data_IF_971365189436
#
_entry.id   IF_971365189436
#
_cell.length_a   1.000
_cell.length_b   1.000
_cell.length_c   1.000
_cell.angle_alpha   90.00
_cell.angle_beta   90.00
_cell.angle_gamma   90.00
#
_symmetry.space_group_name_H-M   'P 1'
#
loop_
_entity.id
_entity.type
_entity.pdbx_description
1 polymer ?
#
# COMPACT_ATOMS: atom_id res chain seq x y z
N UNK A 1 37.75 6.79 36.10
CA UNK A 1 36.60 7.85 36.11
C UNK A 1 37.11 8.82 35.41
N UNK A 2 36.48 9.55 34.46
CA UNK A 2 36.31 10.02 33.68
C UNK A 2 35.01 11.32 33.36
N UNK A 3 35.52 12.58 34.21
CA UNK A 3 34.70 13.59 33.85
C UNK A 3 34.51 14.21 32.56
N UNK A 4 33.36 14.54 31.98
CA UNK A 4 32.82 15.11 30.74
C UNK A 4 33.05 17.13 31.23
N UNK A 5 33.31 17.94 31.64
CA UNK A 5 32.81 18.95 31.42
C UNK A 5 32.13 19.77 30.36
N UNK A 6 30.51 20.05 30.21
CA UNK A 6 29.70 20.56 29.27
C UNK A 6 30.08 21.76 29.79
N UNK A 7 30.62 23.21 29.24
CA UNK A 7 30.51 24.57 29.31
C UNK A 7 29.98 24.83 27.86
N UNK A 8 28.63 24.81 27.58
CA UNK A 8 27.63 25.47 26.43
C UNK A 8 27.27 27.03 27.19
N UNK A 9 28.40 28.00 26.41
CA UNK A 9 27.87 29.17 26.71
C UNK A 9 27.00 29.52 25.72
N UNK A 10 25.62 29.82 26.04
CA UNK A 10 24.71 30.46 25.24
C UNK A 10 25.29 31.73 24.50
N UNK A 11 25.68 32.05 23.14
CA UNK A 11 25.81 32.95 22.14
C UNK A 11 24.76 33.39 21.09
N UNK A 12 23.69 33.91 21.29
CA UNK A 12 22.93 34.46 20.20
C UNK A 12 23.57 35.47 19.07
N UNK A 13 22.91 34.96 18.06
CA UNK A 13 23.35 35.78 16.47
C UNK A 13 24.71 35.98 16.46
N UNK A 14 24.46 35.52 15.03
CA UNK A 14 24.77 35.65 13.46
C UNK A 14 24.41 34.60 12.41
N UNK A 15 23.84 35.11 11.90
CA UNK A 15 23.66 35.05 9.90
C UNK A 15 24.75 34.19 9.41
N UNK A 16 24.20 32.76 9.08
CA UNK A 16 25.08 32.09 8.42
C UNK A 16 24.37 31.40 7.06
N UNK A 17 24.85 32.42 5.73
CA UNK A 17 24.62 32.15 4.71
C UNK A 17 25.10 30.17 4.59
N UNK A 18 23.64 29.44 4.05
CA UNK A 18 24.15 28.13 3.62
C UNK A 18 24.51 27.99 2.51
N UNK A 19 25.66 28.19 2.75
CA UNK A 19 26.66 27.31 1.14
C UNK A 19 26.27 25.88 0.95
N UNK A 20 25.35 25.32 0.77
CA UNK A 20 25.07 23.92 0.19
C UNK A 20 26.20 23.00 -1.10
N UNK A 21 27.50 22.72 -0.45
CA UNK A 21 28.36 22.11 -1.50
C UNK A 21 27.53 20.93 -2.08
N UNK A 22 27.63 21.44 -3.67
CA UNK A 22 26.91 20.15 -4.56
C UNK A 22 28.16 19.11 -4.67
N UNK A 23 28.08 17.96 -3.92
CA UNK A 23 28.37 16.75 -4.42
C UNK A 23 28.12 16.12 -5.30
N UNK A 24 28.26 16.23 -6.85
CA UNK A 24 28.10 15.47 -7.70
C UNK A 24 27.57 13.72 -7.26
N UNK A 25 26.85 13.07 -7.99
CA UNK A 25 26.18 11.88 -7.66
C UNK A 25 27.20 11.26 -8.51
N UNK A 26 28.47 10.60 -7.70
CA UNK A 26 29.21 9.57 -8.67
C UNK A 26 28.90 8.29 -9.55
N UNK A 27 29.02 7.75 -10.37
CA UNK A 27 28.64 7.11 -11.07
C UNK A 27 28.45 5.49 -10.65
N UNK A 28 27.13 5.36 -10.48
CA UNK A 28 26.84 3.86 -9.49
C UNK A 28 27.80 3.05 -10.66
N UNK A 29 28.69 2.39 -10.21
CA UNK A 29 28.98 0.91 -10.83
C UNK A 29 28.08 -0.17 -10.97
N UNK A 30 28.13 -1.00 -12.35
CA UNK A 30 27.06 -2.05 -12.32
C UNK A 30 27.24 -3.05 -11.27
N UNK A 31 25.93 -3.60 -10.89
CA UNK A 31 25.84 -4.68 -9.64
C UNK A 31 25.04 -5.63 -10.95
N UNK A 32 26.46 -6.86 -10.75
CA UNK A 32 26.43 -8.33 -10.75
C UNK A 32 25.29 -8.30 -11.77
N UNK A 33 25.31 -9.13 -12.83
CA UNK A 33 23.73 -9.60 -13.93
C UNK A 33 23.24 -10.11 -12.49
N UNK A 34 21.71 -10.18 -12.92
CA UNK A 34 20.52 -11.07 -12.17
C UNK A 34 20.92 -11.92 -12.39
N UNK A 35 21.18 -13.00 -11.08
CA UNK A 35 20.83 -14.41 -10.67
C UNK A 35 19.57 -14.66 -10.43
N UNK A 36 19.28 -15.70 -11.94
CA UNK A 36 17.51 -16.33 -12.04
C UNK A 36 17.33 -16.90 -10.43
N UNK A 37 16.97 -16.11 -9.22
CA UNK A 37 16.49 -17.36 -8.63
C UNK A 37 15.09 -17.79 -8.77
N UNK A 38 15.32 -19.34 -8.83
CA UNK A 38 14.16 -19.67 -9.39
C UNK A 38 12.69 -20.03 -8.18
N UNK A 39 12.40 -19.06 -7.72
CA UNK A 39 11.16 -19.60 -6.88
C UNK A 39 10.54 -20.30 -7.27
N UNK A 40 10.45 -21.29 -6.95
CA UNK A 40 9.38 -22.35 -7.73
C UNK A 40 8.00 -22.34 -7.34
N UNK A 41 7.66 -21.82 -5.85
CA UNK A 41 6.61 -21.76 -5.24
C UNK A 41 5.75 -20.50 -6.22
N UNK A 42 4.69 -20.89 -7.28
CA UNK A 42 4.13 -19.80 -7.70
C UNK A 42 2.91 -19.86 -6.91
N UNK A 43 2.42 -20.46 -5.74
CA UNK A 43 1.11 -20.17 -5.22
C UNK A 43 1.10 -19.11 -4.50
N UNK A 44 -0.10 -19.00 -4.02
CA UNK A 44 -1.21 -17.88 -3.21
C UNK A 44 -1.88 -18.92 -1.64
N UNK A 45 -1.86 -17.92 -0.38
CA UNK A 45 -2.06 -18.42 0.83
C UNK A 45 -2.85 -17.43 1.14
N UNK A 46 -4.02 -17.79 1.86
CA UNK A 46 -5.03 -17.12 2.68
C UNK A 46 -4.57 -17.40 4.27
N UNK A 47 -4.62 -15.77 4.81
CA UNK A 47 -4.40 -15.91 6.94
C UNK A 47 -5.33 -15.15 6.92
N UNK A 48 -6.30 -15.37 8.20
CA UNK A 48 -7.16 -14.76 8.84
C UNK A 48 -6.61 -13.63 9.58
N UNK A 49 -7.77 -13.09 9.66
CA UNK A 49 -7.78 -12.00 10.48
C UNK A 49 -7.15 -12.24 12.15
N UNK A 50 -7.58 -13.42 12.29
CA UNK A 50 -7.56 -13.77 13.89
C UNK A 50 -6.36 -14.23 14.31
N UNK A 51 -6.18 -14.91 13.00
CA UNK A 51 -4.17 -15.29 13.12
C UNK A 51 -3.39 -14.28 12.73
N UNK A 52 -3.60 -12.65 12.15
CA UNK A 52 -2.86 -11.73 11.95
C UNK A 52 -2.71 -11.55 13.58
N UNK A 53 -3.87 -10.90 13.96
CA UNK A 53 -4.27 -10.40 15.46
C UNK A 53 -3.38 -10.73 16.25
N UNK A 54 -3.70 -12.15 16.48
CA UNK A 54 -2.78 -13.36 17.11
C UNK A 54 -1.76 -12.94 17.11
N UNK A 55 -0.55 -12.56 16.38
CA UNK A 55 0.90 -12.42 15.82
C UNK A 55 1.57 -10.58 16.65
N UNK A 56 0.37 -9.93 17.02
CA UNK A 56 0.47 -8.76 17.38
C UNK A 56 1.02 -8.59 18.92
N UNK A 57 2.18 -7.68 19.18
CA UNK A 57 3.20 -7.87 20.46
C UNK A 57 2.00 -6.69 21.72
N UNK A 58 2.26 -7.27 22.35
CA UNK A 58 1.64 -6.04 23.68
C UNK A 58 1.28 -4.43 23.64
N UNK A 59 2.47 -4.09 22.71
CA UNK A 59 2.16 -3.01 22.90
C UNK A 59 3.33 -2.73 21.45
N UNK A 60 2.76 -1.76 21.09
CA UNK A 60 2.88 -1.08 19.71
C UNK A 60 3.15 0.00 19.44
N UNK A 61 4.11 1.03 18.39
CA UNK A 61 4.46 2.97 18.64
C UNK A 61 3.92 2.64 17.00
N UNK A 62 3.21 3.64 17.47
CA UNK A 62 2.50 4.47 15.69
C UNK A 62 2.71 6.45 15.66
N UNK A 63 2.83 6.55 14.71
CA UNK A 63 3.28 8.05 14.19
C UNK A 63 2.39 8.34 13.15
N UNK A 64 1.39 9.79 13.45
CA UNK A 64 0.49 10.48 12.71
C UNK A 64 1.36 10.37 11.22
N UNK A 65 0.61 10.50 10.48
CA UNK A 65 0.71 10.73 8.78
C UNK A 65 -0.38 11.81 8.54
N UNK A 66 0.59 13.35 8.78
CA UNK A 66 -0.46 14.64 8.40
C UNK A 66 -0.14 14.91 6.86
N UNK A 67 -1.31 14.83 5.79
CA UNK A 67 -1.43 14.98 4.96
C UNK A 67 -2.39 16.49 4.19
N UNK A 68 -1.91 17.27 3.42
CA UNK A 68 -2.44 18.80 3.11
C UNK A 68 -4.03 18.26 2.70
N UNK A 69 -4.19 17.57 1.91
CA UNK A 69 -5.84 17.18 1.63
C UNK A 69 -6.58 16.59 2.27
N UNK A 70 -6.25 15.83 3.64
CA UNK A 70 -7.08 15.18 4.35
C UNK A 70 -6.97 16.09 5.27
N UNK A 71 -8.45 15.89 6.31
CA UNK A 71 -8.65 17.09 7.60
C UNK A 71 -8.54 16.29 8.80
N UNK A 72 -8.08 15.22 8.17
CA UNK A 72 -7.27 14.29 10.08
C UNK A 72 -6.26 13.85 9.80
N UNK A 73 -5.05 13.15 10.25
CA UNK A 73 -4.21 12.60 9.97
C UNK A 73 -4.78 10.94 9.76
N UNK A 74 -3.76 10.23 8.93
CA UNK A 74 -3.46 8.74 9.33
C UNK A 74 -2.96 8.42 9.95
N UNK A 75 -2.95 7.25 11.55
CA UNK A 75 -2.41 6.59 12.43
C UNK A 75 -1.48 5.04 11.40
N UNK A 76 -0.37 5.27 11.49
CA UNK A 76 0.75 4.34 10.95
C UNK A 76 1.40 3.56 11.87
N UNK A 77 1.87 2.54 11.99
CA UNK A 77 2.52 1.73 12.77
C UNK A 77 4.63 2.16 12.48
N UNK A 78 4.86 2.58 13.79
CA UNK A 78 6.29 3.17 13.51
C UNK A 78 7.29 2.17 12.75
N UNK A 79 7.95 3.15 11.66
CA UNK A 79 8.94 1.81 10.83
C UNK A 79 10.17 1.38 11.85
N UNK A 80 10.42 2.02 12.96
CA UNK A 80 11.53 1.80 13.37
C UNK A 80 11.32 0.70 14.50
N UNK A 81 9.42 0.68 14.77
CA UNK A 81 8.86 -0.46 15.75
C UNK A 81 9.06 -1.89 15.42
N UNK A 82 8.51 -1.71 13.83
CA UNK A 82 8.05 -2.92 12.85
C UNK A 82 9.44 -3.74 12.78
N UNK A 83 10.55 -2.77 12.29
CA UNK A 83 11.68 -3.23 12.57
C UNK A 83 12.36 -3.96 13.71
N UNK A 84 12.33 -3.02 14.39
CA UNK A 84 12.73 -3.73 16.09
C UNK A 84 11.95 -5.40 16.33
N UNK A 85 10.44 -5.61 15.65
CA UNK A 85 10.31 -6.36 16.12
C UNK A 85 10.67 -7.53 14.98
N UNK A 86 10.65 -7.16 14.03
CA UNK A 86 11.22 -8.00 13.04
C UNK A 86 12.77 -8.73 13.52
N UNK A 87 13.74 -7.95 13.60
CA UNK A 87 14.89 -8.25 14.39
C UNK A 87 14.78 -9.11 15.38
N UNK A 88 14.11 -9.04 16.47
CA UNK A 88 13.67 -9.46 17.85
C UNK A 88 13.10 -10.93 17.70
N UNK A 89 12.60 -11.55 16.33
CA UNK A 89 11.48 -12.10 16.22
C UNK A 89 12.55 -13.41 15.38
N UNK A 90 13.51 -13.27 15.28
CA UNK A 90 14.71 -14.44 15.20
C UNK A 90 14.53 -14.75 13.37
N UNK A 91 13.85 -14.20 13.22
CA UNK A 91 13.53 -14.45 10.76
C UNK A 91 15.16 -14.24 10.67
N UNK A 92 16.14 -13.24 11.02
CA UNK A 92 17.52 -12.91 10.58
C UNK A 92 18.21 -14.30 11.18
N UNK A 93 17.91 -15.14 11.93
CA UNK A 93 18.53 -16.27 12.78
C UNK A 93 18.79 -17.39 12.24
N UNK A 94 17.74 -17.44 11.10
CA UNK A 94 17.51 -18.43 10.40
C UNK A 94 18.28 -19.41 9.15
N UNK A 95 19.46 -20.59 9.64
CA UNK A 95 20.64 -20.24 8.99
C UNK A 95 20.24 -21.11 7.57
N UNK A 96 19.21 -21.28 7.08
CA UNK A 96 18.70 -21.35 5.91
C UNK A 96 18.05 -20.50 4.81
N UNK A 97 18.56 -19.58 5.46
CA UNK A 97 18.14 -18.23 4.33
C UNK A 97 19.45 -17.70 4.30
N UNK A 98 20.85 -17.62 4.48
CA UNK A 98 22.14 -17.03 4.20
C UNK A 98 22.35 -17.70 2.97
N UNK A 99 22.25 -16.81 2.27
CA UNK A 99 22.78 -17.51 0.72
C UNK A 99 24.31 -17.80 1.45
N UNK A 100 24.69 -19.13 0.20
CA UNK A 100 25.68 -19.81 0.50
C UNK A 100 27.08 -18.85 0.52
N UNK A 101 28.15 -18.37 1.17
CA UNK A 101 29.59 -17.33 0.85
C UNK A 101 30.35 -18.26 0.02
N UNK A 102 30.34 -17.52 -0.96
CA UNK A 102 31.21 -18.01 -2.12
C UNK A 102 32.44 -18.61 -1.50
N UNK A 103 33.39 -19.80 -1.54
CA UNK A 103 34.27 -20.53 -1.14
C UNK A 103 35.52 -19.74 -1.72
N UNK A 104 35.27 -19.03 -2.69
CA UNK A 104 36.78 -18.29 -2.99
C UNK A 104 37.53 -17.22 -2.44
N UNK A 105 37.25 -16.99 -1.32
CA UNK A 105 37.91 -16.31 -0.60
C UNK A 105 38.71 -16.06 0.73
N UNK A 106 38.97 -17.62 1.19
CA UNK A 106 39.55 -18.30 2.16
C UNK A 106 41.18 -18.42 1.60
N UNK A 107 41.71 -17.48 1.22
CA UNK A 107 42.97 -17.05 1.04
C UNK A 107 43.51 -15.74 1.18
N UNK A 108 42.96 -14.81 2.36
CA UNK A 108 44.26 -13.95 3.05
C UNK A 108 43.20 -13.14 4.36
N UNK A 109 43.41 -13.98 5.37
CA UNK A 109 42.83 -12.78 6.83
C UNK A 109 43.54 -13.21 8.01
N UNK A 110 44.94 -12.34 7.79
CA UNK A 110 45.74 -13.02 9.20
C UNK A 110 44.77 -12.01 10.32
N UNK A 111 44.64 -12.76 11.21
CA UNK A 111 44.21 -12.67 12.98
C UNK A 111 43.74 -11.36 13.23
N UNK A 112 42.76 -10.74 13.07
CA UNK A 112 41.87 -9.71 13.93
C UNK A 112 40.39 -10.06 13.90
N UNK A 113 39.89 -10.20 15.06
CA UNK A 113 38.19 -10.53 14.90
C UNK A 113 37.64 -8.99 14.70
N UNK A 114 37.04 -9.28 13.54
CA UNK A 114 35.79 -8.11 12.86
C UNK A 114 34.07 -9.18 13.18
N UNK A 115 33.64 -8.07 14.19
CA UNK A 115 32.55 -8.03 14.38
C UNK A 115 31.72 -8.67 13.65
N UNK A 116 30.99 -9.07 13.58
CA UNK A 116 29.71 -10.04 13.40
C UNK A 116 28.35 -8.61 12.10
N UNK A 117 29.01 -8.38 11.35
CA UNK A 117 27.83 -7.98 10.20
C UNK A 117 26.74 -8.18 10.65
N UNK A 118 26.46 -8.17 11.00
CA UNK A 118 24.41 -8.39 10.97
C UNK A 118 24.19 -7.55 10.01
N UNK A 119 23.96 -8.15 8.20
CA UNK A 119 22.92 -7.74 7.51
C UNK A 119 22.18 -6.55 8.23
N UNK A 120 22.31 -5.33 8.22
CA UNK A 120 21.81 -4.05 8.60
C UNK A 120 20.37 -4.00 7.60
N UNK A 121 19.20 -4.28 7.37
CA UNK A 121 18.57 -3.73 6.43
C UNK A 121 18.84 -2.23 6.55
N UNK A 122 19.44 -1.63 5.58
CA UNK A 122 19.80 -0.54 4.97
C UNK A 122 18.56 0.48 4.82
N UNK A 123 18.88 1.49 5.61
CA UNK A 123 17.70 2.89 5.87
C UNK A 123 16.70 3.21 4.76
N UNK A 124 18.00 3.06 3.48
CA UNK A 124 17.67 3.65 2.20
C UNK A 124 17.03 2.56 1.35
N UNK A 125 17.16 1.04 1.42
CA UNK A 125 16.59 -0.04 0.64
C UNK A 125 15.39 -1.20 1.68
N UNK A 126 14.68 -0.76 1.55
CA UNK A 126 13.62 -1.28 2.11
C UNK A 126 13.44 -3.19 1.53
N UNK A 127 14.41 -3.31 0.47
CA UNK A 127 14.28 -4.51 -0.34
C UNK A 127 15.89 -5.50 -0.03
N UNK A 128 14.94 -7.15 0.51
CA UNK A 128 16.30 -7.68 0.23
C UNK A 128 16.03 -8.85 -1.24
N UNK A 129 16.21 -8.88 -2.02
CA UNK A 129 15.56 -9.91 -3.08
C UNK A 129 15.78 -11.45 -2.43
N UNK A 130 14.58 -12.44 -2.89
CA UNK A 130 15.33 -13.58 -2.58
C UNK A 130 14.54 -13.48 -1.26
N UNK A 131 14.68 -13.08 0.06
CA UNK A 131 14.47 -12.86 1.18
C UNK A 131 13.31 -12.29 1.92
N UNK A 132 13.32 -10.94 1.29
CA UNK A 132 12.09 -10.10 1.79
C UNK A 132 12.14 -8.67 0.61
N UNK A 133 10.71 -8.61 0.12
CA UNK A 133 10.72 -8.45 -0.98
C UNK A 133 10.32 -6.51 -0.79
N UNK A 134 10.62 -6.03 1.10
CA UNK A 134 10.18 -5.26 0.97
C UNK A 134 8.61 -4.85 1.55
N UNK A 135 7.86 -3.30 2.01
CA UNK A 135 6.91 -2.96 2.12
C UNK A 135 6.73 -2.77 3.86
N UNK A 136 7.31 -2.56 4.51
CA UNK A 136 7.45 -1.90 5.62
C UNK A 136 7.28 -0.60 5.74
N UNK A 137 8.16 -0.25 4.20
CA UNK A 137 7.86 1.32 4.72
C UNK A 137 6.70 1.56 3.51
N UNK A 138 6.24 3.00 3.54
CA UNK A 138 5.42 3.81 3.16
C UNK A 138 5.98 4.30 1.44
N UNK A 139 5.34 3.78 0.32
CA UNK A 139 6.20 4.38 -0.75
C UNK A 139 5.14 5.87 -1.22
N UNK A 140 5.50 6.45 -2.06
CA UNK A 140 4.91 7.72 -2.68
C UNK A 140 4.07 7.39 -3.46
N UNK A 141 4.30 6.26 -4.08
CA UNK A 141 2.77 5.90 -4.64
C UNK A 141 1.35 5.44 -3.71
N UNK A 142 1.81 5.65 -3.03
CA UNK A 142 0.52 4.89 -1.89
C UNK A 142 -0.31 6.11 -1.38
N UNK A 143 0.61 7.20 -1.16
CA UNK A 143 -0.26 8.57 -1.01
C UNK A 143 -0.59 9.19 -1.87
N UNK A 144 0.06 9.26 -3.88
CA UNK A 144 -0.14 9.51 -4.65
C UNK A 144 -1.88 8.77 -4.85
N UNK A 145 -2.13 7.48 -4.40
CA UNK A 145 -3.65 6.82 -4.66
C UNK A 145 -4.69 7.62 -3.18
N UNK A 146 -4.01 7.59 -2.16
CA UNK A 146 -4.75 8.37 -1.31
C UNK A 146 -5.05 9.77 -1.50
N UNK A 147 -4.29 10.57 -2.12
CA UNK A 147 -4.88 11.64 -3.00
C UNK A 147 -6.01 11.78 -4.12
N UNK A 148 -5.86 11.03 -4.59
CA UNK A 148 -6.84 10.25 -5.87
C UNK A 148 -8.19 9.99 -5.12
N UNK A 149 -8.21 9.00 -4.01
CA UNK A 149 -9.13 8.30 -3.26
C UNK A 149 -9.84 9.67 -2.54
N UNK A 150 -9.24 10.47 -1.96
CA UNK A 150 -9.79 11.35 -1.25
C UNK A 150 -10.70 12.57 -1.89
N UNK A 151 -10.55 12.95 -3.20
CA UNK A 151 -11.57 13.01 -4.14
C UNK A 151 -12.35 11.94 -4.66
N UNK A 152 -12.60 11.07 -4.24
CA UNK A 152 -14.05 10.15 -4.74
C UNK A 152 -15.07 10.67 -3.73
N UNK A 153 -16.06 10.14 -4.32
CA UNK A 153 -17.51 10.51 -3.91
C UNK A 153 -17.96 12.09 -3.70
N UNK A 154 -19.61 11.82 -3.14
CA UNK A 154 -20.48 13.17 -3.29
C UNK A 154 -19.90 13.67 -1.75
N UNK A 155 -19.61 15.48 -1.74
CA UNK A 155 -19.62 15.81 -0.75
C UNK A 155 -19.70 15.31 1.02
N UNK A 156 -20.97 14.76 1.30
CA UNK A 156 -21.56 14.39 1.94
C UNK A 156 -21.52 12.75 2.52
N UNK A 157 -20.59 11.66 1.85
CA UNK A 157 -19.91 10.47 2.20
C UNK A 157 -19.02 10.21 1.32
N UNK A 158 -17.93 10.42 0.68
CA UNK A 158 -16.56 10.70 0.56
C UNK A 158 -16.94 8.97 0.02
N UNK A 159 -15.39 8.71 -0.16
CA UNK A 159 -14.71 6.84 -0.70
C UNK A 159 -15.73 6.25 -0.07
N UNK A 160 -16.29 6.20 1.44
CA UNK A 160 -16.65 5.14 2.37
C UNK A 160 -18.08 4.83 1.78
N UNK A 161 -18.81 5.71 1.21
CA UNK A 161 -20.25 5.49 0.49
C UNK A 161 -20.20 5.18 -1.00
N UNK A 162 -19.05 5.92 -1.55
CA UNK A 162 -18.46 5.58 -2.66
C UNK A 162 -18.01 3.56 -3.15
N UNK A 163 -17.45 3.20 -1.83
CA UNK A 163 -17.08 1.85 -2.17
C UNK A 163 -18.45 0.55 -1.12
N UNK A 164 -19.06 1.19 -0.68
CA UNK A 164 -20.03 0.50 0.28
C UNK A 164 -20.81 -0.55 -0.59
N UNK A 165 -20.57 -2.09 0.12
CA UNK A 165 -20.85 -2.98 -0.61
C UNK A 165 -20.35 -3.85 -2.38
N UNK A 166 -19.10 -3.11 -2.27
CA UNK A 166 -18.33 -3.59 -3.05
C UNK A 166 -16.91 -4.36 -2.34
N UNK A 167 -15.84 -4.99 -3.47
CA UNK A 167 -14.82 -5.36 -3.01
C UNK A 167 -13.64 -4.13 -3.25
N UNK A 168 -12.52 -4.08 -2.85
CA UNK A 168 -11.24 -3.66 -2.66
C UNK A 168 -10.04 -4.54 -2.96
N UNK A 169 -9.73 -4.75 -3.65
CA UNK A 169 -8.17 -5.59 -3.53
C UNK A 169 -7.09 -4.32 -4.09
N UNK A 170 -6.39 -4.35 -2.36
CA UNK A 170 -5.03 -3.64 -2.87
C UNK A 170 -3.67 -5.26 -3.25
N UNK A 171 -3.32 -4.79 -3.80
CA UNK A 171 -2.00 -5.55 -4.69
C UNK A 171 -0.59 -5.12 -4.20
N UNK A 172 -0.10 -5.41 -3.74
CA UNK A 172 0.95 -5.40 -3.09
C UNK A 172 1.47 -4.51 -2.34
N UNK A 173 0.48 -4.90 -1.05
CA UNK A 173 -0.26 -3.39 -0.25
C UNK A 173 0.56 -3.15 0.91
N UNK A 174 1.41 -3.58 1.39
CA UNK A 174 2.60 -3.07 2.03
C UNK A 174 2.23 -2.57 3.61
N UNK A 175 2.24 -1.10 3.74
CA UNK A 175 1.71 -1.02 4.58
C UNK A 175 0.26 -0.28 4.54
N UNK A 176 -0.46 -0.87 3.67
CA UNK A 176 -1.91 -0.51 3.51
C UNK A 176 -2.60 0.57 3.44
N UNK A 177 -1.97 1.80 3.54
CA UNK A 177 -2.06 3.03 3.75
C UNK A 177 -3.72 3.60 2.97
N UNK A 178 -3.71 3.25 1.66
CA UNK A 178 -4.83 3.39 0.54
C UNK A 178 -6.14 2.42 1.11
N UNK A 179 -5.80 1.36 1.85
CA UNK A 179 -6.56 0.29 2.77
C UNK A 179 -7.07 0.79 4.01
N UNK A 180 -6.54 1.26 4.73
CA UNK A 180 -6.53 2.13 5.96
C UNK A 180 -7.27 3.31 6.02
N UNK A 181 -7.14 4.29 4.97
CA UNK A 181 -7.94 5.43 4.51
C UNK A 181 -9.50 5.01 4.44
N UNK A 182 -9.54 3.91 3.17
CA UNK A 182 -11.04 3.25 2.64
C UNK A 182 -11.50 3.16 4.08
N UNK A 183 -10.68 1.89 5.02
CA UNK A 183 -11.69 1.70 6.23
C UNK A 183 -12.00 2.99 6.82
N UNK A 184 -10.81 3.62 7.84
CA UNK A 184 -11.40 4.81 7.93
C UNK A 184 -12.86 5.62 7.55
N UNK A 185 -12.81 5.46 6.40
CA UNK A 185 -13.99 6.30 5.68
C UNK A 185 -15.26 5.16 5.48
N UNK A 186 -15.33 3.99 6.01
CA UNK A 186 -16.70 3.19 6.17
C UNK A 186 -16.72 2.98 7.50
N UNK A 187 -16.06 2.94 8.44
CA UNK A 187 -16.04 3.26 9.79
C UNK A 187 -17.04 4.43 10.27
N UNK A 188 -16.43 5.73 9.86
CA UNK A 188 -17.21 6.79 10.22
C UNK A 188 -18.50 7.15 9.85
N UNK A 189 -19.04 6.16 9.20
CA UNK A 189 -20.49 5.76 8.82
C UNK A 189 -21.20 4.85 9.74
N UNK A 190 -22.24 5.32 10.08
CA UNK A 190 -23.06 4.78 11.15
C UNK A 190 -23.89 3.83 10.64
N UNK A 191 -23.89 3.18 8.86
CA UNK A 191 -24.75 2.74 7.82
C UNK A 191 -24.13 1.60 7.65
N UNK A 192 -24.55 0.45 7.98
CA UNK A 192 -24.20 -0.67 7.67
C UNK A 192 -24.99 -0.91 6.20
N UNK A 193 -23.88 -1.01 5.21
CA UNK A 193 -24.53 -1.69 3.71
C UNK A 193 -25.28 -2.79 3.59
N UNK A 194 -26.66 -2.62 2.82
CA UNK A 194 -27.26 -3.98 2.45
C UNK A 194 -26.43 -5.30 1.86
N UNK A 195 -24.92 -4.96 2.05
CA UNK A 195 -24.35 -6.11 1.42
C UNK A 195 -22.88 -6.14 2.09
N UNK A 196 -21.67 -6.77 2.65
CA UNK A 196 -20.54 -6.40 2.89
C UNK A 196 -20.12 -5.56 2.30
N UNK A 197 -19.05 -4.85 2.57
CA UNK A 197 -17.93 -4.45 1.68
C UNK A 197 -16.31 -5.14 2.23
N UNK A 198 -16.22 -6.21 1.04
CA UNK A 198 -14.61 -6.59 1.01
C UNK A 198 -13.29 -6.10 0.88
N UNK A 199 -12.31 -5.47 2.18
CA UNK A 199 -11.15 -5.23 1.70
C UNK A 199 -10.09 -5.97 2.01
N UNK A 200 -9.97 -6.51 0.89
CA UNK A 200 -8.70 -7.61 0.54
C UNK A 200 -7.11 -7.43 0.23
N UNK A 201 -6.39 -7.15 1.54
CA UNK A 201 -5.15 -6.55 1.29
C UNK A 201 -3.94 -7.88 0.59
N UNK A 202 -3.51 -7.69 -0.13
CA UNK A 202 -2.75 -8.68 -0.66
C UNK A 202 -0.81 -8.20 -1.01
N UNK A 203 -0.09 -9.34 -0.05
CA UNK A 203 1.33 -8.99 -0.26
C UNK A 203 2.36 -10.29 -0.30
N UNK A 204 2.96 -10.18 -1.32
CA UNK A 204 4.21 -10.90 -1.50
C UNK A 204 4.62 -11.96 -0.07
N UNK A 205 4.85 -11.12 1.18
CA UNK A 205 5.27 -11.35 2.25
C UNK A 205 4.40 -11.33 3.26
N UNK A 206 4.47 -12.43 3.97
CA UNK A 206 3.58 -13.14 5.12
C UNK A 206 3.58 -11.90 6.28
N UNK A 207 5.02 -11.46 6.57
CA UNK A 207 5.39 -10.85 7.60
C UNK A 207 5.15 -9.27 7.56
N UNK A 208 4.89 -8.70 6.20
CA UNK A 208 4.43 -7.10 5.96
C UNK A 208 3.30 -7.43 6.50
N UNK A 209 2.06 -8.25 6.44
CA UNK A 209 1.03 -8.18 6.47
C UNK A 209 0.52 -7.95 8.10
N UNK A 210 1.31 -8.94 8.50
CA UNK A 210 1.70 -9.48 10.09
C UNK A 210 2.35 -7.72 10.65
N UNK A 211 3.60 -7.31 10.48
CA UNK A 211 3.70 -6.03 10.92
C UNK A 211 3.74 -4.95 10.41
N UNK A 212 2.98 -4.74 9.43
CA UNK A 212 2.77 -3.39 9.46
C UNK A 212 1.14 -3.56 8.55
N UNK A 213 0.43 -4.24 7.99
CA UNK A 213 -0.69 -4.48 7.02
C UNK A 213 -1.86 -4.35 8.65
N UNK A 214 -1.64 -5.24 9.07
CA UNK A 214 -3.08 -5.59 10.04
C UNK A 214 -3.08 -4.51 11.31
N UNK A 215 -1.47 -4.21 11.78
CA UNK A 215 -1.33 -2.53 12.97
C UNK A 215 -2.16 -1.49 11.93
N UNK A 216 -1.59 -1.48 10.86
CA UNK A 216 -2.53 0.18 10.01
C UNK A 216 -3.75 -0.52 10.35
N UNK A 217 -4.20 -0.92 9.60
CA UNK A 217 -5.61 -1.45 10.02
C UNK A 217 -6.70 -1.43 11.14
N UNK A 218 -5.75 -1.53 12.17
CA UNK A 218 -6.60 -1.55 13.38
C UNK A 218 -6.71 0.06 13.90
N UNK A 219 -4.79 0.09 13.78
CA UNK A 219 -4.65 1.92 14.01
C UNK A 219 -5.71 2.77 13.20
N UNK A 220 -6.24 2.19 12.28
CA UNK A 220 -7.24 2.78 11.54
C UNK A 220 -8.72 3.16 12.31
N UNK A 221 -8.89 2.37 12.75
CA UNK A 221 -10.12 2.08 13.43
C UNK A 221 -10.25 2.94 15.13
N UNK A 222 -9.26 3.24 15.39
CA UNK A 222 -8.99 3.31 16.89
C UNK A 222 -10.11 4.70 17.39
N UNK A 223 -10.71 5.81 16.10
CA UNK A 223 -11.86 7.06 16.45
C UNK A 223 -12.84 6.44 16.62
N UNK A 224 -13.39 5.02 16.38
CA UNK A 224 -14.45 4.74 16.09
C UNK A 224 -14.99 3.68 17.94
N UNK A 225 -13.15 3.10 17.81
CA UNK A 225 -13.94 2.40 19.32
C UNK A 225 -14.22 3.06 20.72
N UNK A 226 -14.42 2.53 21.35
CA UNK A 226 -14.76 2.53 22.88
C UNK A 226 -13.20 3.23 23.49
N UNK A 227 -13.57 4.15 23.96
CA UNK A 227 -12.17 4.91 24.83
C UNK A 227 -11.94 3.84 26.07
N UNK A 228 -12.42 3.08 26.66
CA UNK A 228 -12.61 1.76 27.67
C UNK A 228 -11.58 0.68 27.22
N UNK A 229 -11.36 0.00 26.17
CA UNK A 229 -10.46 -0.36 25.33
C UNK A 229 -9.34 0.04 25.15
N UNK A 230 -9.11 1.22 24.84
CA UNK A 230 -7.97 1.85 24.61
C UNK A 230 -6.95 2.28 25.32
N UNK A 231 -7.08 2.10 26.66
CA UNK A 231 -5.99 1.84 28.10
C UNK A 231 -6.42 0.99 28.63
N UNK A 232 -5.14 0.25 28.85
CA UNK A 232 -4.77 -0.68 30.72
C UNK A 232 -5.79 -0.32 31.61
N UNK A 233 -6.30 -0.84 32.57
CA UNK A 233 -6.90 -0.69 33.23
C UNK A 233 -6.36 -0.03 34.64
N UNK A 234 -5.25 0.57 34.60
CA UNK A 234 -4.91 1.01 35.56
C UNK A 234 -4.27 2.46 35.82
N UNK A 235 -4.50 3.15 34.91
CA UNK A 235 -3.81 4.65 34.49
C UNK A 235 -5.01 5.40 34.45
N UNK A 236 -5.32 6.42 35.75
CA UNK A 236 -5.49 7.37 36.33
C UNK A 236 -5.03 8.69 35.37
N UNK A 237 -5.53 8.38 33.79
CA UNK A 237 -5.19 9.12 32.90
C UNK A 237 -6.42 10.97 32.35
N UNK A 238 -6.55 11.50 32.35
CA UNK A 238 -7.45 12.62 32.48
C UNK A 238 -8.25 12.33 30.93
N UNK A 239 -9.44 12.43 30.65
CA UNK A 239 -10.37 12.50 29.59
C UNK A 239 -9.54 13.04 28.19
N UNK A 240 -9.17 14.27 28.72
CA UNK A 240 -8.41 15.08 27.37
C UNK A 240 -7.12 14.60 27.10
N UNK A 241 -6.15 13.31 27.45
CA UNK A 241 -5.33 12.79 26.97
C UNK A 241 -5.61 11.05 26.82
N UNK A 242 -6.84 10.56 26.35
CA UNK A 242 -7.28 10.10 25.88
C UNK A 242 -7.43 10.08 24.21
N UNK A 243 -7.75 10.63 23.55
CA UNK A 243 -7.48 11.18 22.29
C UNK A 243 -6.16 11.46 21.70
N UNK A 244 -5.61 10.17 21.12
CA UNK A 244 -4.06 10.91 19.99
C UNK A 244 -4.23 12.13 19.91
N UNK A 245 -3.12 13.11 20.30
CA UNK A 245 -2.96 14.11 20.07
C UNK A 245 -2.68 14.40 18.53
N UNK A 246 -3.30 14.46 17.57
CA UNK A 246 -2.46 14.55 15.98
C UNK A 246 -1.20 15.38 15.59
N UNK A 247 -1.08 16.10 16.85
CA UNK A 247 0.26 17.07 16.63
C UNK A 247 1.39 16.71 17.72
N UNK A 248 0.88 15.22 18.84
CA UNK A 248 2.18 14.84 19.26
C UNK A 248 2.50 14.09 18.59
N UNK A 249 4.42 13.53 18.88
CA UNK A 249 4.76 12.87 17.68
C UNK A 249 4.66 11.53 17.63
N UNK A 250 5.11 10.28 18.10
CA UNK A 250 5.18 8.84 18.18
C UNK A 250 4.03 8.76 19.73
N UNK A 251 3.04 8.07 18.92
CA UNK A 251 2.45 7.18 20.07
C UNK A 251 2.33 5.79 20.52
N UNK A 252 2.08 5.84 21.57
CA UNK A 252 1.52 4.25 22.11
C UNK A 252 0.75 3.23 22.29
N UNK A 253 0.26 2.33 21.91
CA UNK A 253 -0.60 1.33 21.90
C UNK A 253 -0.71 0.42 22.04
N UNK A 254 -1.69 -0.34 23.33
CA UNK A 254 -1.38 -1.65 24.62
C UNK A 254 -2.06 -2.27 23.59
N UNK A 255 -2.01 -3.38 23.01
CA UNK A 255 -2.97 -4.55 22.70
C UNK A 255 -3.87 -5.89 23.01
N UNK A 256 -4.48 -4.92 23.74
CA UNK A 256 -5.32 -5.90 24.82
C UNK A 256 -6.26 -6.87 23.85
N UNK A 257 -6.74 -7.94 24.83
CA UNK A 257 -8.00 -8.85 23.77
C UNK A 257 -8.90 -8.04 23.81
N UNK A 258 -9.27 -7.11 24.95
CA UNK A 258 -10.85 -6.00 24.55
C UNK A 258 -10.59 -5.44 23.41
N UNK A 259 -9.30 -5.00 23.07
CA UNK A 259 -9.29 -3.98 21.72
C UNK A 259 -9.39 -4.89 20.40
N UNK A 260 -8.76 -6.01 20.38
CA UNK A 260 -8.43 -7.32 19.25
C UNK A 260 -10.60 -7.18 19.12
N UNK A 261 -10.91 -7.54 20.30
CA UNK A 261 -12.82 -8.22 20.42
C UNK A 261 -13.08 -6.78 19.79
N UNK A 262 -12.72 -5.50 20.33
CA UNK A 262 -13.57 -4.45 19.93
C UNK A 262 -13.82 -3.85 18.36
N UNK A 263 -12.03 -4.33 17.97
CA UNK A 263 -11.93 -4.06 16.72
C UNK A 263 -12.78 -4.93 15.81
N UNK A 264 -12.80 -6.07 16.37
CA UNK A 264 -13.48 -7.05 15.06
C UNK A 264 -14.94 -7.06 14.98
N UNK A 265 -15.81 -6.76 16.23
CA UNK A 265 -17.00 -6.03 16.32
C UNK A 265 -17.83 -4.80 15.65
N UNK A 266 -16.40 -4.14 16.00
CA UNK A 266 -16.96 -2.76 14.75
C UNK A 266 -16.77 -3.35 13.62
N UNK A 267 -16.02 -4.06 12.84
CA UNK A 267 -15.97 -4.51 11.35
C UNK A 267 -17.47 -4.95 11.32
N UNK A 268 -18.27 -6.05 11.97
CA UNK A 268 -19.16 -6.51 11.89
C UNK A 268 -20.26 -5.60 11.73
N UNK A 269 -20.36 -4.75 12.65
CA UNK A 269 -21.09 -4.02 12.98
C UNK A 269 -21.01 -2.95 11.57
N UNK A 270 -20.18 -2.60 11.16
CA UNK A 270 -19.96 -1.35 9.77
C UNK A 270 -20.43 -2.67 8.73
N UNK A 271 -19.96 -3.43 8.57
CA UNK A 271 -20.48 -4.69 7.41
C UNK A 271 -19.47 -4.40 6.57
N UNK A 272 -17.99 -4.90 7.61
CA UNK A 272 -16.50 -4.63 6.41
C UNK A 272 -15.83 -5.57 6.95
N UNK A 273 -15.30 -6.49 5.58
CA UNK A 273 -15.11 -7.72 6.35
C UNK A 273 -13.54 -7.82 5.41
N UNK A 274 -12.58 -7.82 6.10
CA UNK A 274 -11.31 -7.51 6.02
C UNK A 274 -10.33 -9.32 5.66
N UNK A 275 -10.13 -9.53 4.04
CA UNK A 275 -9.55 -10.26 3.54
C UNK A 275 -8.12 -10.34 3.55
N UNK A 276 -7.19 -11.63 3.90
CA UNK A 276 -5.80 -11.25 3.31
C UNK A 276 -5.08 -12.58 2.50
N UNK A 277 -4.30 -12.02 1.74
CA UNK A 277 -3.48 -13.51 0.91
C UNK A 277 -2.07 -13.02 1.28
N UNK A 278 -1.30 -14.10 1.30
CA UNK A 278 0.25 -13.89 0.90
C UNK A 278 0.91 -14.71 -0.53
N UNK A 279 1.91 -14.22 -0.77
CA UNK A 279 2.44 -15.15 -1.79
C UNK A 279 2.42 -14.91 -3.08
N UNK A 280 2.77 -15.51 -4.16
CA UNK A 280 2.97 -15.57 -5.36
C UNK A 280 1.40 -14.58 -6.28
N UNK A 281 1.96 -13.51 -7.02
CA UNK A 281 0.33 -12.92 -8.11
C UNK A 281 0.33 -14.35 -9.07
N UNK A 282 0.95 -15.38 -9.39
CA UNK A 282 0.23 -16.19 -10.11
C UNK A 282 -0.74 -16.40 -9.74
N UNK A 283 -0.41 -17.04 -7.83
CA UNK A 283 -1.64 -17.99 -7.41
C UNK A 283 -2.66 -17.35 -6.99
N UNK A 284 -2.70 -15.89 -6.44
CA UNK A 284 -3.70 -15.03 -6.22
C UNK A 284 -4.38 -15.31 -8.05
N UNK A 285 -3.93 -14.76 -8.62
CA UNK A 285 -4.82 -14.40 -9.85
C UNK A 285 -5.58 -15.72 -10.63
N UNK A 286 -5.35 -17.08 -10.32
CA UNK A 286 -5.74 -18.14 -10.14
C UNK A 286 -7.17 -18.43 -8.91
N UNK A 287 -6.74 -18.12 -8.12
CA UNK A 287 -7.88 -18.22 -6.86
C UNK A 287 -8.68 -16.81 -7.28
N UNK A 288 -8.46 -15.69 -7.79
CA UNK A 288 -9.56 -15.03 -8.26
C UNK A 288 -10.34 -15.24 -9.21
N UNK A 289 -10.01 -16.17 -10.07
CA UNK A 289 -11.01 -16.86 -11.23
C UNK A 289 -11.62 -17.97 -10.83
N UNK A 290 -10.75 -18.53 -9.71
CA UNK A 290 -11.97 -19.45 -8.99
C UNK A 290 -13.39 -19.29 -8.17
N UNK A 291 -12.65 -18.05 -7.81
CA UNK A 291 -14.02 -17.76 -6.77
C UNK A 291 -15.24 -17.09 -7.80
N UNK A 292 -15.91 -18.25 -7.98
CA UNK A 292 -17.30 -17.64 -8.68
C UNK A 292 -18.04 -17.28 -7.58
N UNK A 293 -17.88 -16.48 -6.37
CA UNK A 293 -18.97 -16.31 -5.30
C UNK A 293 -18.48 -14.54 -4.95
N UNK A 294 -17.42 -14.13 -5.64
CA UNK A 294 -17.29 -12.73 -5.85
C UNK A 294 -17.29 -11.68 -6.48
N UNK A 295 -18.53 -11.99 -7.45
CA UNK A 295 -18.80 -11.29 -8.15
C UNK A 295 -19.49 -9.87 -8.47
N UNK A 296 -18.50 -9.05 -7.67
CA UNK A 296 -18.84 -7.77 -7.09
C UNK A 296 -17.61 -6.64 -7.85
N UNK A 297 -18.65 -5.25 -8.47
CA UNK A 297 -17.46 -4.51 -8.93
C UNK A 297 -16.60 -4.08 -7.58
N UNK A 298 -15.37 -4.05 -8.49
CA UNK A 298 -14.11 -4.34 -7.75
C UNK A 298 -13.18 -2.81 -7.66
N UNK A 299 -13.22 -2.24 -6.96
CA UNK A 299 -12.00 -0.90 -7.04
C UNK A 299 -10.73 -2.37 -6.28
N UNK A 300 -9.73 -2.01 -7.64
CA UNK A 300 -8.55 -3.01 -7.68
C UNK A 300 -7.32 -0.99 -7.54
N UNK A 301 -6.49 -1.40 -6.11
CA UNK A 301 -5.23 -0.18 -6.16
C UNK A 301 -3.88 -0.79 -6.27
N UNK A 302 -3.18 -0.64 -6.55
CA UNK A 302 -1.81 -1.29 -7.17
C UNK A 302 -0.69 -0.13 -7.16
N UNK A 303 0.68 -0.18 -5.76
CA UNK A 303 1.53 1.08 -5.85
C UNK A 303 3.28 0.41 -6.05
N UNK A 304 3.73 0.77 -7.15
CA UNK A 304 4.77 0.41 -7.04
C UNK A 304 5.21 -0.88 -7.39
N UNK A 305 4.73 -1.17 -7.98
CA UNK A 305 4.27 -2.91 -8.54
C UNK A 305 4.83 -3.26 -9.57
N UNK A 306 5.16 -2.38 -10.42
CA UNK A 306 5.72 -2.63 -11.85
C UNK A 306 7.51 -2.49 -11.52
N UNK A 307 8.06 -2.42 -10.62
CA UNK A 307 9.48 -1.80 -11.09
C UNK A 307 9.94 -2.91 -11.32
N UNK A 308 9.89 -4.17 -11.68
CA UNK A 308 10.58 -5.57 -11.91
C UNK A 308 9.56 -6.17 -13.26
N UNK A 309 10.30 -6.56 -14.39
CA UNK A 309 9.71 -6.53 -15.57
C UNK A 309 9.24 -7.63 -16.14
N UNK A 310 9.97 -9.13 -14.95
CA UNK A 310 9.56 -10.27 -15.11
C UNK A 310 8.03 -10.43 -14.68
N UNK A 311 8.09 -9.82 -13.10
CA UNK A 311 7.14 -10.24 -12.49
C UNK A 311 5.29 -9.48 -13.36
N UNK A 312 5.66 -8.51 -14.17
CA UNK A 312 4.48 -7.50 -14.60
C UNK A 312 3.47 -8.61 -15.70
N UNK A 313 3.72 -9.69 -15.70
CA UNK A 313 2.93 -10.38 -16.38
C UNK A 313 1.62 -11.31 -15.71
N UNK A 314 2.50 -11.80 -14.48
CA UNK A 314 1.88 -12.08 -13.21
C UNK A 314 0.50 -10.84 -11.86
N UNK A 315 1.25 -9.81 -12.26
CA UNK A 315 0.45 -8.79 -12.21
C UNK A 315 -0.91 -8.30 -13.41
N UNK A 316 -0.70 -8.32 -14.53
CA UNK A 316 -1.63 -8.27 -15.36
C UNK A 316 -2.70 -9.03 -15.21
N UNK A 317 -2.52 -10.82 -15.18
CA UNK A 317 -2.99 -11.68 -14.40
C UNK A 317 -3.80 -11.36 -12.88
N UNK A 318 -3.07 -10.85 -12.42
CA UNK A 318 -4.34 -10.58 -10.83
C UNK A 318 -5.38 -9.27 -11.84
N UNK A 319 -4.97 -8.33 -12.62
CA UNK A 319 -5.60 -6.93 -12.77
C UNK A 319 -6.92 -6.97 -13.66
N UNK A 320 -6.67 -8.38 -14.66
CA UNK A 320 -7.67 -8.88 -15.34
C UNK A 320 -8.74 -10.06 -14.68
N UNK A 321 -7.76 -10.69 -13.80
CA UNK A 321 -8.69 -11.62 -13.40
C UNK A 321 -9.76 -10.89 -11.79
N UNK A 322 -8.87 -9.84 -11.24
CA UNK A 322 -10.13 -8.93 -10.55
C UNK A 322 -10.96 -8.15 -11.60
N UNK A 323 -10.72 -8.20 -12.69
CA UNK A 323 -11.52 -6.73 -13.40
C UNK A 323 -13.02 -7.64 -14.39
N UNK A 324 -12.73 -8.80 -13.96
CA UNK A 324 -13.39 -9.86 -14.66
C UNK A 324 -15.19 -9.92 -14.20
N UNK A 325 -15.06 -9.36 -13.17
CA UNK A 325 -16.39 -9.55 -12.01
C UNK A 325 -17.48 -8.19 -12.70
N UNK A 326 -17.84 -8.20 -14.01
CA UNK A 326 -19.23 -8.11 -14.24
C UNK A 326 -19.54 -8.48 -15.89
N UNK A 327 -19.90 -9.69 -16.16
CA UNK A 327 -20.47 -10.33 -17.06
C UNK A 327 -22.33 -10.47 -16.80
N UNK A 328 -22.75 -9.09 -16.18
CA UNK A 328 -24.49 -9.67 -15.80
C UNK A 328 -24.99 -8.41 -16.33
N UNK A 329 -25.09 -7.44 -17.65
CA UNK A 329 -25.87 -7.31 -18.29
C UNK A 329 -25.79 -7.61 -19.97
N UNK A 330 -27.11 -8.11 -19.80
CA UNK A 330 -27.31 -8.88 -21.11
C UNK A 330 -26.81 -8.16 -22.29
N UNK A 331 -25.69 -8.62 -23.40
CA UNK A 331 -24.85 -8.14 -24.16
C UNK A 331 -25.57 -7.81 -25.70
N UNK A 332 -26.88 -8.52 -25.45
CA UNK A 332 -27.98 -8.17 -26.46
C UNK A 332 -28.51 -7.12 -26.68
N UNK A 333 -28.13 -6.30 -25.26
CA UNK A 333 -29.54 -5.11 -25.38
C UNK A 333 -28.39 -3.47 -25.76
N UNK A 334 -26.98 -3.81 -25.91
CA UNK A 334 -26.26 -3.03 -26.19
C UNK A 334 -25.78 -2.75 -27.91
N UNK A 335 -26.06 -3.69 -28.62
CA UNK A 335 -25.91 -4.30 -30.02
C UNK A 335 -27.05 -3.55 -30.89
N UNK A 336 -28.35 -2.62 -30.17
CA UNK A 336 -29.43 -1.54 -31.27
C UNK A 336 -29.04 -0.57 -31.45
N UNK A 337 -27.52 -0.27 -31.10
CA UNK A 337 -27.26 1.17 -30.95
C UNK A 337 -26.15 1.69 -32.14
N UNK A 338 -25.83 0.79 -32.41
CA UNK A 338 -24.91 1.13 -33.31
C UNK A 338 -24.53 0.07 -35.25
N UNK A 339 -25.42 0.50 -35.99
CA UNK A 339 -24.94 0.07 -37.37
C UNK A 339 -24.13 1.70 -37.87
N UNK A 340 -23.39 0.50 -38.55
CA UNK A 340 -21.83 1.86 -39.02
C UNK A 340 -22.94 2.47 -40.08
N UNK A 341 -21.36 3.49 -40.26
CA UNK A 341 -21.37 5.13 -41.11
C UNK A 341 -20.11 5.19 -40.95
N UNK A 342 -19.39 5.17 -42.35
CA UNK A 342 -18.11 6.06 -42.27
C UNK A 342 -18.75 7.30 -42.83
N UNK A 343 -18.69 8.34 -41.71
CA UNK A 343 -18.07 9.94 -42.22
C UNK A 343 -17.37 10.49 -41.29
N UNK A 344 -16.22 11.29 -41.54
CA UNK A 344 -15.40 12.07 -41.14
C UNK A 344 -16.21 12.91 -40.24
N UNK A 345 -15.98 13.30 -38.90
CA UNK A 345 -16.31 14.05 -38.14
C UNK A 345 -15.90 15.32 -37.70
N UNK A 346 -16.24 16.15 -38.22
CA UNK A 346 -15.43 17.78 -38.55
C UNK A 346 -14.68 18.20 -36.95
N UNK A 347 -13.12 18.77 -37.34
CA UNK A 347 -12.75 18.86 -36.50
C UNK A 347 -13.56 20.78 -35.78
N UNK A 348 -14.02 20.28 -34.98
CA UNK A 348 -14.45 21.66 -33.97
C UNK A 348 -13.28 21.96 -32.72
N UNK A 349 -12.47 22.64 -32.92
CA UNK A 349 -11.79 23.44 -31.63
C UNK A 349 -12.79 24.11 -30.50
N UNK A 350 -12.84 22.92 -29.65
CA UNK A 350 -13.13 22.72 -28.23
C UNK A 350 -12.12 23.41 -27.21
N UNK A 351 -12.36 24.52 -26.40
CA UNK A 351 -11.51 24.70 -25.86
C UNK A 351 -11.30 23.60 -24.31
N UNK A 352 -10.13 23.72 -23.32
CA UNK A 352 -9.62 22.86 -22.64
C UNK A 352 -10.42 22.43 -20.86
N UNK A 353 -12.17 22.64 -20.84
CA UNK A 353 -13.06 22.37 -20.21
C UNK A 353 -13.64 21.24 -20.22
N UNK A 354 -13.85 20.81 -21.74
CA UNK A 354 -15.14 19.59 -21.77
C UNK A 354 -14.22 18.30 -21.92
N UNK A 355 -12.91 18.19 -22.05
CA UNK A 355 -12.76 16.69 -22.41
C UNK A 355 -12.57 16.55 -20.19
N UNK A 356 -12.40 17.16 -19.27
CA UNK A 356 -11.82 17.28 -18.16
C UNK A 356 -13.07 16.87 -17.45
N UNK A 357 -14.03 16.72 -17.80
CA UNK A 357 -15.87 16.38 -17.42
C UNK A 357 -15.91 15.39 -17.53
N UNK A 358 -15.69 14.45 -19.06
CA UNK A 358 -15.99 12.98 -18.91
C UNK A 358 -15.10 12.02 -18.07
N UNK A 359 -13.56 12.66 -18.02
CA UNK A 359 -12.76 11.80 -17.14
C UNK A 359 -12.87 10.97 -15.90
N UNK A 360 -13.39 11.87 -15.02
CA UNK A 360 -13.74 11.81 -13.21
C UNK A 360 -15.14 11.93 -13.60
N UNK A 361 -15.83 10.82 -14.03
CA UNK A 361 -17.88 10.96 -14.01
C UNK A 361 -17.64 9.46 -13.14
N UNK A 362 -16.85 8.74 -12.89
CA UNK A 362 -16.57 7.30 -12.29
C UNK A 362 -16.18 8.05 -11.35
N UNK A 363 -16.28 8.59 -10.26
CA UNK A 363 -15.59 9.39 -9.02
C UNK A 363 -17.31 9.71 -8.13
N UNK A 364 -18.11 10.12 -9.17
CA UNK A 364 -19.29 10.79 -8.42
C UNK A 364 -20.99 9.93 -7.93
N UNK A 365 -20.86 8.66 -9.10
CA UNK A 365 -21.68 7.40 -8.42
C UNK A 365 -21.20 6.68 -7.98
N UNK A 366 -21.67 5.88 -7.24
CA UNK A 366 -21.10 4.48 -6.00
C UNK A 366 -20.92 3.54 -6.95
N UNK A 367 -19.64 3.09 -6.48
CA UNK A 367 -19.29 1.90 -7.56
C UNK A 367 -19.97 0.82 -7.90
N UNK A 368 -20.90 0.29 -7.04
CA UNK A 368 -22.02 -0.61 -7.18
C UNK A 368 -22.57 -0.34 -8.24
N UNK A 369 -22.93 1.02 -8.87
CA UNK A 369 -23.65 1.25 -9.55
C UNK A 369 -22.72 1.40 -11.49
N UNK A 370 -21.42 1.57 -11.03
CA UNK A 370 -20.93 2.27 -12.16
C UNK A 370 -21.14 0.91 -13.52
N UNK A 371 -21.36 -0.31 -13.12
CA UNK A 371 -21.50 -1.31 -14.00
C UNK A 371 -20.07 -2.28 -14.16
N UNK A 372 -18.88 -1.11 -14.08
CA UNK A 372 -17.29 -2.03 -14.58
C UNK A 372 -16.67 -1.89 -12.95
N UNK A 373 -15.58 -2.40 -13.04
CA UNK A 373 -14.88 -2.34 -12.20
C UNK A 373 -13.81 -1.51 -12.65
N UNK A 374 -12.97 -0.52 -11.35
CA UNK A 374 -12.10 0.48 -11.66
C UNK A 374 -10.48 0.10 -11.11
N UNK A 375 -9.56 -0.26 -12.20
CA UNK A 375 -7.92 -0.43 -11.47
C UNK A 375 -7.12 0.63 -11.81
N UNK A 376 -7.03 0.60 -10.38
CA UNK A 376 -5.55 2.25 -10.69
C UNK A 376 -4.30 1.60 -9.95
N UNK A 377 -3.41 1.58 -10.98
CA UNK A 377 -2.06 1.88 -10.72
C UNK A 377 -1.02 3.50 -10.35
N UNK A 378 -0.42 2.95 -9.16
CA UNK A 378 0.46 4.34 -9.06
C UNK A 378 1.79 3.97 -9.05
N UNK A 379 2.63 4.57 -9.83
CA UNK A 379 4.01 4.09 -10.65
C UNK A 379 4.89 5.52 -10.94
N UNK A 380 5.95 4.70 -10.85
CA UNK A 380 7.39 5.95 -11.33
C UNK A 380 7.36 5.71 -12.53
N UNK A 381 7.41 6.99 -13.09
CA UNK A 381 7.70 6.98 -14.75
C UNK A 381 8.87 6.01 -15.19
N UNK A 382 9.82 5.75 -14.32
CA UNK A 382 11.20 4.92 -14.31
C UNK A 382 11.53 4.31 -13.36
N UNK A 383 12.07 3.17 -13.21
CA UNK A 383 12.93 2.62 -12.10
C UNK A 383 14.28 2.81 -12.62
N UNK A 384 15.05 3.38 -11.84
CA UNK A 384 16.67 3.00 -12.05
C UNK A 384 16.95 1.49 -11.66
N UNK A 385 18.10 0.94 -12.68
CA UNK A 385 18.53 -0.46 -12.34
C UNK A 385 18.03 -1.32 -12.62
N UNK A 386 16.44 -1.85 -11.96
CA UNK A 386 15.91 -2.98 -12.69
C UNK A 386 14.56 -2.70 -13.80
N UNK A 387 15.15 -1.53 -14.64
CA UNK A 387 14.39 -1.83 -16.10
C UNK A 387 13.31 -1.61 -15.94
N UNK A 388 12.39 -2.02 -15.12
CA UNK A 388 11.17 -1.40 -15.05
C UNK A 388 10.48 -0.48 -15.34
N UNK A 389 9.33 0.03 -15.57
CA UNK A 389 8.69 1.56 -15.88
C UNK A 389 7.37 1.88 -16.50
N UNK A 390 7.19 3.10 -16.40
CA UNK A 390 5.38 2.81 -16.24
C UNK A 390 5.12 2.60 -17.81
N UNK A 391 5.95 2.99 -19.03
CA UNK A 391 5.60 3.23 -20.61
C UNK A 391 5.62 1.84 -20.95
N UNK A 392 6.73 1.02 -20.50
CA UNK A 392 6.64 -0.47 -20.65
C UNK A 392 5.73 -1.37 -19.99
N UNK A 393 5.28 -1.06 -19.10
CA UNK A 393 4.23 -1.93 -18.49
C UNK A 393 2.55 -1.28 -19.29
N UNK A 394 2.39 -0.47 -19.62
CA UNK A 394 1.28 0.43 -20.47
C UNK A 394 1.23 -0.01 -21.51
N UNK A 395 2.24 -0.29 -22.83
CA UNK A 395 3.07 -1.48 -24.01
C UNK A 395 2.42 -2.40 -24.18
N UNK A 396 2.50 -2.97 -23.08
CA UNK A 396 2.44 -4.44 -22.33
C UNK A 396 0.63 -4.68 -22.50
N UNK A 397 0.23 -3.67 -21.49
CA UNK A 397 -1.82 -3.55 -21.36
C UNK A 397 -2.30 -3.21 -22.78
N UNK A 398 -1.59 -2.64 -23.78
CA UNK A 398 -2.15 -2.46 -25.55
C UNK A 398 -1.98 -3.91 -25.92
N UNK A 399 -0.81 -4.36 -25.70
CA UNK A 399 -0.50 -5.62 -26.42
C UNK A 399 -1.52 -6.88 -26.16
N UNK A 400 -1.78 -6.98 -24.83
CA UNK A 400 -2.69 -7.93 -24.18
C UNK A 400 -4.32 -7.34 -24.34
N UNK A 401 -4.45 -6.10 -25.26
CA UNK A 401 -5.69 -5.56 -25.79
C UNK A 401 -6.57 -5.06 -24.62
N UNK A 402 -6.18 -4.41 -23.48
CA UNK A 402 -6.36 -3.62 -22.78
C UNK A 402 -6.02 -1.78 -23.04
N UNK A 403 -6.81 -1.53 -22.40
CA UNK A 403 -6.76 0.61 -22.27
C UNK A 403 -6.61 0.89 -21.11
N UNK A 404 -5.80 2.07 -21.34
CA UNK A 404 -5.66 3.16 -19.91
C UNK A 404 -5.78 4.28 -20.57
N UNK A 405 -5.71 4.90 -18.95
CA UNK A 405 -6.07 6.64 -19.32
C UNK A 405 -5.30 7.14 -18.38
N UNK A 406 -4.33 8.02 -18.02
CA UNK A 406 -4.54 9.07 -16.80
C UNK A 406 -4.91 9.51 -16.15
N UNK A 407 -4.63 9.35 -15.03
CA UNK A 407 -5.44 10.36 -13.76
C UNK A 407 -4.93 11.22 -12.84
N UNK A 408 -3.76 10.94 -13.20
CA UNK A 408 -2.76 12.06 -12.19
C UNK A 408 -1.53 11.90 -12.60
N UNK A 409 -0.49 13.15 -12.58
CA UNK A 409 0.68 13.28 -12.89
C UNK A 409 1.65 14.10 -11.88
N UNK A 410 2.77 13.65 -11.34
CA UNK A 410 3.78 14.59 -10.87
C UNK A 410 4.82 14.75 -11.54
N UNK A 411 5.39 16.17 -11.81
CA UNK A 411 6.44 15.87 -12.14
C UNK A 411 7.81 16.29 -11.54
N UNK A 412 7.81 16.57 -10.20
CA UNK A 412 8.93 17.01 -9.01
C UNK A 412 9.58 15.90 -9.12
N UNK A 413 10.67 15.75 -9.12
CA UNK A 413 11.71 14.65 -8.41
C UNK A 413 11.91 13.45 -10.18
N UNK A 414 11.58 11.64 -9.89
CA UNK A 414 11.62 11.38 -10.76
C UNK A 414 9.81 11.35 -11.02
N UNK A 415 9.59 11.31 -11.97
CA UNK A 415 8.19 11.67 -12.59
C UNK A 415 7.18 10.62 -12.09
N UNK A 416 6.36 10.24 -11.36
CA UNK A 416 5.15 9.69 -10.98
C UNK A 416 3.76 9.78 -11.66
N UNK A 417 3.08 8.64 -11.72
CA UNK A 417 1.63 8.64 -12.74
C UNK A 417 0.91 7.58 -12.07
N UNK A 418 -0.69 8.08 -11.77
CA UNK A 418 -1.72 7.22 -11.42
C UNK A 418 -2.24 7.20 -12.94
N UNK A 419 -3.03 5.82 -13.33
CA UNK A 419 -3.19 5.37 -14.72
C UNK A 419 -4.60 4.34 -14.30
N UNK A 420 -5.84 4.79 -14.84
CA UNK A 420 -6.80 3.57 -14.93
C UNK A 420 -6.70 2.55 -16.01
N UNK A 421 -6.52 1.47 -15.95
CA UNK A 421 -6.59 0.50 -16.76
C UNK A 421 -7.31 -0.79 -16.70
N UNK A 422 -7.86 -0.82 -17.77
CA UNK A 422 -9.23 -1.71 -18.35
C UNK A 422 -9.23 -2.89 -19.71
N UNK A 423 -9.58 -3.28 -19.79
CA UNK A 423 -9.77 -4.71 -20.42
C UNK A 423 -11.30 -4.93 -21.28
#
# INVERSE_FOLDING_TARGET
>A
MFKFDFDLEENEDDNLDLNIPSTEAGPSRPIVPPVSVNSSDQESYEVSLDELLSTLPETILYSPLSLPFLPHPILRRDLHDARFQLASSGIYSDPSLQSPSDPATEADRGTNPVDDEAQYVDAETDLIKGVYEGGLKTWEGGLDILEVLSTIGSSEGGIGDWIRGTSVLEVGCGTALPSSYILHSLLSSSSAGSSPTILHMQDYNLAVLRLVTAPNLLLASLPFLPPTVLHPPIEETDVEDLIPDPQAGTGELHITPELKKAFTSLLAERGVDLKFTYGHWAGLAKSLREDKGNKRAGLVLTSETIYEEASVGDLIDVLKASSLLRAGVDVDSAKAGQKGGSAQDPVVELGDGVERVTLDSWKKNPLRESGESIVLVAAKVLYFGVGGGLQSFLARIEDEKGWWHGVKEWTRGVGRKIVRVGW
#
